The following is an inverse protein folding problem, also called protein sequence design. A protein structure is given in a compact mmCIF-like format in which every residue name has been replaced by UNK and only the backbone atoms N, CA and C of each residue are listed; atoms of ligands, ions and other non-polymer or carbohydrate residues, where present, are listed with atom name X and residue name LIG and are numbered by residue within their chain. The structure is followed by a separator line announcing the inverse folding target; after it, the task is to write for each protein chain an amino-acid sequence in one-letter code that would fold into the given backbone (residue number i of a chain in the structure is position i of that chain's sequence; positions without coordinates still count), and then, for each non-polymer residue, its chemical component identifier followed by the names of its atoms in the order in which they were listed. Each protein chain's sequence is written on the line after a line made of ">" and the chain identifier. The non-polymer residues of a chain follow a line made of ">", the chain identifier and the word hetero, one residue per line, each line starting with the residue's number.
data_IF_155297325134
#
_entry.id   IF_155297325134
#
_cell.length_a   1.000
_cell.length_b   1.000
_cell.length_c   1.000
_cell.angle_alpha   90.00
_cell.angle_beta   90.00
_cell.angle_gamma   90.00
#
_symmetry.space_group_name_H-M   'P 1'
#
loop_
_entity.id
_entity.type
_entity.pdbx_description
1 polymer ?
#
# COMPACT_ATOMS: atom_id res chain seq x y z
N UNK A 1 7.55 23.49 5.89
CA UNK A 1 5.59 23.18 6.63
C UNK A 1 5.11 21.43 6.44
N UNK A 2 4.19 21.17 7.48
CA UNK A 2 3.95 19.76 7.51
C UNK A 2 2.81 19.52 6.42
N UNK A 3 2.57 18.35 5.87
CA UNK A 3 1.40 18.17 4.67
C UNK A 3 0.31 18.06 6.00
N UNK A 4 -1.06 18.51 5.07
CA UNK A 4 -2.23 17.90 5.44
C UNK A 4 -2.71 16.61 4.92
N UNK A 5 -2.57 15.32 5.77
CA UNK A 5 -3.33 13.94 4.85
C UNK A 5 -4.39 13.96 5.23
N UNK A 6 -5.12 13.34 3.69
CA UNK A 6 -6.68 13.62 3.92
C UNK A 6 -6.87 12.39 3.51
N UNK A 7 -8.09 11.55 3.78
CA UNK A 7 -8.58 10.28 3.06
C UNK A 7 -10.16 9.96 2.71
N UNK A 8 -10.18 9.61 1.52
CA UNK A 8 -11.26 9.45 0.60
C UNK A 8 -11.76 7.88 0.41
N UNK A 9 -12.74 7.76 0.31
CA UNK A 9 -13.25 5.96 0.16
C UNK A 9 -14.50 6.02 -0.62
N UNK A 10 -14.49 5.16 -1.81
CA UNK A 10 -15.55 4.67 -2.68
C UNK A 10 -16.05 6.40 -3.33
N UNK A 11 -17.28 6.22 -3.16
CA UNK A 11 -18.37 7.61 -3.56
C UNK A 11 -17.54 9.10 -3.38
N UNK A 12 -16.42 9.26 -2.32
CA UNK A 12 -16.37 10.06 -1.79
C UNK A 12 -14.89 10.81 -2.44
N UNK A 13 -14.59 9.99 -3.29
CA UNK A 13 -13.75 10.02 -4.29
C UNK A 13 -13.99 10.74 -5.97
N UNK A 14 -13.80 12.03 -5.82
CA UNK A 14 -14.39 13.17 -6.96
C UNK A 14 -13.72 13.09 -8.29
N UNK A 15 -14.36 13.45 -9.13
CA UNK A 15 -13.51 13.52 -10.53
C UNK A 15 -12.58 14.67 -10.37
N UNK A 16 -12.89 15.55 -9.25
CA UNK A 16 -11.64 16.96 -9.17
C UNK A 16 -10.19 16.15 -8.56
N UNK A 17 -10.44 15.30 -7.85
CA UNK A 17 -9.29 14.41 -7.33
C UNK A 17 -8.78 13.57 -7.94
N UNK A 18 -9.66 12.30 -8.85
CA UNK A 18 -9.00 12.06 -10.01
C UNK A 18 -8.05 12.86 -10.90
N UNK A 19 -8.37 13.96 -11.79
CA UNK A 19 -7.97 15.13 -12.18
C UNK A 19 -6.38 15.26 -11.73
N UNK A 20 -6.46 16.33 -10.34
CA UNK A 20 -5.37 16.10 -9.19
C UNK A 20 -3.54 14.57 -9.62
N UNK A 21 -4.55 13.65 -9.10
CA UNK A 21 -3.85 12.76 -9.13
C UNK A 21 -3.60 12.29 -10.69
N UNK A 22 -4.01 12.55 -11.75
CA UNK A 22 -3.76 12.42 -12.79
C UNK A 22 -2.51 13.12 -13.23
N UNK A 23 -2.85 14.43 -13.08
CA UNK A 23 -1.71 16.00 -13.45
C UNK A 23 -0.41 15.48 -12.46
N UNK A 24 -0.54 15.19 -10.91
CA UNK A 24 0.40 14.79 -10.17
C UNK A 24 1.01 13.75 -10.48
N UNK A 25 0.60 12.15 -11.36
CA UNK A 25 1.12 10.97 -11.96
C UNK A 25 1.70 11.54 -13.25
N UNK A 26 1.24 12.49 -14.33
CA UNK A 26 1.63 12.64 -15.76
C UNK A 26 3.39 13.52 -15.02
N UNK A 27 3.01 14.25 -14.16
CA UNK A 27 4.27 15.63 -14.02
C UNK A 27 5.45 14.60 -13.03
N UNK A 28 4.99 13.72 -12.27
CA UNK A 28 6.23 13.14 -11.83
C UNK A 28 6.33 11.50 -11.72
N UNK A 29 5.72 10.74 -12.14
CA UNK A 29 5.61 9.59 -11.85
C UNK A 29 7.05 9.04 -12.64
N UNK A 30 7.22 8.97 -13.81
CA UNK A 30 8.01 8.38 -14.42
C UNK A 30 8.51 8.78 -15.99
N UNK A 31 9.26 8.56 -16.91
CA UNK A 31 9.50 8.66 -17.94
C UNK A 31 9.38 7.52 -19.01
N UNK A 32 9.36 7.27 -19.98
CA UNK A 32 9.30 6.00 -20.62
C UNK A 32 11.04 5.66 -21.12
N UNK A 33 11.26 4.07 -21.19
CA UNK A 33 12.60 3.86 -21.44
C UNK A 33 12.67 3.34 -23.16
N UNK A 34 13.85 3.04 -23.46
CA UNK A 34 14.00 2.81 -24.52
C UNK A 34 13.20 1.84 -24.94
N UNK A 35 13.24 0.74 -24.53
CA UNK A 35 12.19 -0.54 -24.92
C UNK A 35 10.49 -0.11 -25.41
N UNK A 36 10.27 0.79 -24.57
CA UNK A 36 8.68 1.59 -24.17
C UNK A 36 8.41 2.11 -26.30
N UNK A 37 9.67 2.68 -26.28
CA UNK A 37 10.18 3.25 -27.89
C UNK A 37 9.95 2.63 -29.24
N UNK A 38 9.99 1.40 -28.74
CA UNK A 38 10.01 0.41 -30.08
C UNK A 38 8.74 -0.48 -29.78
N UNK A 39 8.22 -0.99 -28.52
CA UNK A 39 7.19 -2.14 -28.14
C UNK A 39 5.49 -0.87 -28.51
N UNK A 40 5.87 0.19 -28.41
CA UNK A 40 4.72 1.10 -27.74
C UNK A 40 4.92 2.63 -28.65
N UNK A 41 5.34 2.51 -29.48
CA UNK A 41 6.04 4.07 -30.83
C UNK A 41 5.36 5.09 -29.40
N UNK A 42 6.20 5.39 -28.38
CA UNK A 42 6.04 6.53 -27.41
C UNK A 42 7.77 7.01 -27.64
N UNK A 43 7.85 8.10 -27.09
CA UNK A 43 9.14 8.72 -27.43
C UNK A 43 9.74 8.59 -25.73
N UNK A 44 10.97 7.64 -26.31
CA UNK A 44 11.73 7.88 -25.26
C UNK A 44 12.15 8.94 -24.22
N UNK A 45 12.73 8.76 -23.04
CA UNK A 45 12.87 9.75 -22.18
C UNK A 45 11.48 10.52 -21.68
N UNK A 46 9.98 10.62 -22.50
CA UNK A 46 8.58 11.35 -22.75
C UNK A 46 8.64 11.07 -21.45
N UNK A 47 7.99 11.95 -20.50
CA UNK A 47 7.14 11.40 -19.75
C UNK A 47 5.97 10.41 -19.49
N UNK A 48 5.61 9.66 -18.59
CA UNK A 48 4.65 8.44 -18.93
C UNK A 48 3.12 9.96 -18.55
N UNK A 49 2.22 9.45 -19.46
CA UNK A 49 1.03 10.14 -18.80
C UNK A 49 -0.03 9.57 -18.93
N UNK A 50 -1.05 9.86 -18.22
CA UNK A 50 -2.72 9.26 -17.47
C UNK A 50 -3.56 10.34 -17.82
N UNK A 51 -4.72 10.47 -18.57
CA UNK A 51 -5.70 11.39 -18.45
C UNK A 51 -6.35 10.78 -17.21
N UNK A 52 -7.03 11.44 -16.63
CA UNK A 52 -8.04 11.26 -15.59
C UNK A 52 -9.49 9.79 -15.87
N UNK A 53 -9.57 10.50 -17.05
CA UNK A 53 -10.83 9.04 -17.79
C UNK A 53 -9.52 7.35 -17.87
N UNK A 54 -8.33 7.41 -18.08
CA UNK A 54 -7.52 6.24 -17.94
C UNK A 54 -7.01 5.57 -16.69
N UNK A 55 -6.88 7.28 -16.01
CA UNK A 55 -6.56 6.22 -14.57
C UNK A 55 -8.26 6.17 -13.60
N UNK A 56 -9.09 6.29 -14.36
CA UNK A 56 -10.45 5.92 -13.51
C UNK A 56 -10.81 4.46 -14.07
N UNK A 57 -10.36 4.36 -14.94
CA UNK A 57 -10.87 2.68 -16.35
C UNK A 57 -9.86 1.82 -15.71
N UNK A 58 -8.29 2.04 -14.81
CA UNK A 58 -6.77 0.97 -15.39
C UNK A 58 -6.94 1.34 -13.09
N UNK A 59 -6.75 2.36 -12.86
CA UNK A 59 -6.34 2.61 -11.31
C UNK A 59 -7.95 2.12 -10.42
N UNK A 60 -9.03 2.88 -10.81
CA UNK A 60 -10.53 2.43 -10.11
C UNK A 60 -11.39 1.70 -10.79
N UNK A 61 -11.33 0.68 -11.25
CA UNK A 61 -12.15 -0.24 -12.22
C UNK A 61 -13.84 -0.41 -11.16
N UNK A 62 -14.64 -0.24 -11.43
CA UNK A 62 -15.71 -0.90 -11.45
C UNK A 62 -15.05 -2.77 -10.20
N UNK A 63 -15.86 -2.52 -9.25
CA UNK A 63 -15.45 -3.07 -7.98
C UNK A 63 -16.90 -4.28 -7.89
N UNK A 64 -16.45 -5.83 -7.53
CA UNK A 64 -17.48 -6.40 -7.22
C UNK A 64 -17.80 -6.30 -5.33
N UNK A 65 -19.00 -6.36 -5.25
CA UNK A 65 -19.75 -6.51 -4.20
C UNK A 65 -18.66 -7.01 -2.74
N UNK A 66 -18.66 -5.62 -2.04
CA UNK A 66 -17.74 -5.62 -0.37
C UNK A 66 -16.23 -5.53 -0.88
N UNK A 67 -15.92 -4.85 -2.37
CA UNK A 67 -14.98 -4.34 -2.74
C UNK A 67 -14.55 -2.53 -2.25
N UNK A 68 -13.80 -2.27 -2.34
CA UNK A 68 -13.51 -0.76 -2.26
C UNK A 68 -12.44 0.10 -2.79
N UNK A 69 -12.23 1.05 -3.06
CA UNK A 69 -11.45 2.07 -3.23
C UNK A 69 -10.84 3.52 -1.93
N UNK A 70 -9.81 3.38 -1.66
CA UNK A 70 -9.18 4.12 -0.78
C UNK A 70 -8.06 5.22 -1.88
N UNK A 71 -8.40 6.69 -1.36
CA UNK A 71 -7.44 7.32 -1.76
C UNK A 71 -7.36 8.18 -0.96
N UNK A 72 -5.50 8.13 -0.06
CA UNK A 72 -5.04 8.89 0.98
C UNK A 72 -4.41 9.83 0.17
N UNK A 73 -4.29 11.37 0.05
CA UNK A 73 -3.66 12.47 -0.59
C UNK A 73 -3.03 13.39 0.63
N UNK A 74 -1.85 14.18 0.33
CA UNK A 74 -1.09 14.82 1.11
C UNK A 74 -1.10 16.23 0.35
N UNK A 75 -1.41 17.56 1.14
CA UNK A 75 -1.56 18.88 0.61
C UNK A 75 -0.72 19.21 1.47
N UNK A 76 -0.26 20.42 0.86
CA UNK A 76 0.69 21.63 1.52
C UNK A 76 -0.85 22.54 2.05
N UNK A 77 -0.64 22.97 3.27
CA UNK A 77 -1.43 24.33 4.05
C UNK A 77 -1.99 25.36 2.59
N UNK A 78 -2.48 26.17 1.94
CA UNK A 78 -3.16 26.19 1.20
C UNK A 78 -3.12 26.47 -0.05
N UNK A 79 -2.71 24.77 0.06
CA UNK A 79 -2.52 24.53 -1.65
C UNK A 79 -3.79 23.15 -2.06
N UNK A 80 -4.47 23.81 -3.21
CA UNK A 80 -5.57 22.31 -3.63
C UNK A 80 -5.18 21.35 -4.15
N UNK A 81 -3.75 21.74 -4.95
CA UNK A 81 -3.57 20.11 -5.72
C UNK A 81 -2.49 19.77 -4.75
N UNK A 82 -2.94 18.18 -4.63
CA UNK A 82 -1.83 17.37 -3.79
C UNK A 82 -0.33 17.05 -4.61
N UNK A 83 0.66 17.22 -3.33
CA UNK A 83 2.06 16.55 -2.88
C UNK A 83 2.09 15.26 -3.03
N UNK A 84 1.17 14.59 -3.09
CA UNK A 84 1.31 13.22 -3.27
C UNK A 84 -0.19 12.21 -2.62
N UNK A 85 -0.39 10.94 -3.60
CA UNK A 85 -1.65 10.57 -3.00
C UNK A 85 -0.90 8.83 -3.53
N UNK A 86 -1.76 7.92 -2.92
CA UNK A 86 -1.45 6.98 -2.91
C UNK A 86 -3.06 6.17 -2.97
N UNK A 87 -3.33 5.42 -4.17
CA UNK A 87 -4.87 4.62 -4.54
C UNK A 87 -4.31 3.31 -3.94
N UNK A 88 -5.33 2.62 -3.37
CA UNK A 88 -5.33 1.50 -3.04
C UNK A 88 -7.07 0.78 -3.14
N UNK A 89 -6.69 -0.56 -3.50
CA UNK A 89 -8.37 -1.22 -3.46
C UNK A 89 -8.23 -2.40 -2.66
N UNK A 90 -9.35 -2.63 -1.84
CA UNK A 90 -9.69 -3.81 -0.97
C UNK A 90 -10.50 -4.59 -1.44
N UNK A 91 -10.35 -5.69 -1.61
CA UNK A 91 -11.31 -6.62 -1.83
C UNK A 91 -11.21 -7.84 -0.71
N UNK A 92 -12.20 -9.08 -1.06
CA UNK A 92 -12.10 -10.25 -0.75
C UNK A 92 -11.42 -11.66 -1.61
N UNK A 93 -10.40 -12.70 -1.20
CA UNK A 93 -10.21 -13.60 -1.65
C UNK A 93 -10.02 -14.60 -0.45
N UNK A 94 -11.28 -15.78 -1.25
CA UNK A 94 -11.24 -16.90 0.17
C UNK A 94 -11.88 -16.39 1.54
N UNK A 95 -12.35 -15.21 1.20
CA UNK A 95 -12.72 -14.82 3.18
C UNK A 95 -11.54 -13.72 3.41
N UNK A 96 -10.72 -13.99 2.90
CA UNK A 96 -9.14 -13.19 3.54
C UNK A 96 -9.39 -11.83 2.67
N UNK A 97 -9.25 -10.84 3.42
CA UNK A 97 -9.14 -9.02 3.24
C UNK A 97 -7.46 -8.75 2.74
N UNK A 98 -8.09 -8.43 1.04
CA UNK A 98 -6.77 -7.58 0.35
C UNK A 98 -6.76 -6.68 0.47
N UNK A 99 -5.63 -5.98 0.62
CA UNK A 99 -5.32 -3.98 0.17
C UNK A 99 -4.52 -4.18 -1.18
N UNK A 100 -4.51 -3.92 -2.12
CA UNK A 100 -3.57 -4.15 -2.98
C UNK A 100 -3.74 -2.45 -3.23
N UNK A 101 -2.31 -2.13 -3.05
CA UNK A 101 -1.52 -0.36 -3.57
C UNK A 101 -2.04 -0.56 -4.99
N UNK A 102 -2.42 0.31 -5.67
CA UNK A 102 -2.64 0.52 -7.20
C UNK A 102 -1.43 1.73 -7.93
N UNK A 103 -2.01 3.19 -6.88
CA UNK A 103 -0.79 3.33 -7.43
C UNK A 103 0.18 4.58 -6.15
N UNK A 104 1.18 4.93 -6.04
CA UNK A 104 1.53 6.22 -5.51
C UNK A 104 2.32 6.75 -5.99
N UNK A 105 1.79 8.18 -5.77
CA UNK A 105 2.84 9.16 -6.51
C UNK A 105 3.53 10.26 -5.37
N UNK A 106 4.60 10.52 -5.93
CA UNK A 106 5.44 11.65 -4.44
C UNK A 106 5.98 12.18 -5.47
N UNK A 107 5.14 14.15 -5.77
CA UNK A 107 6.27 15.07 -6.02
C UNK A 107 7.72 14.86 -5.75
N UNK A 108 7.97 15.07 -6.72
CA UNK A 108 9.88 15.10 -7.22
C UNK A 108 10.21 15.64 -5.95
N UNK A 109 9.61 17.07 -5.79
CA UNK A 109 10.47 17.46 -4.66
C UNK A 109 10.71 17.38 -3.37
N UNK A 110 9.30 16.42 -3.19
CA UNK A 110 9.10 16.13 -1.83
C UNK A 110 9.02 14.29 -1.76
N UNK A 111 10.13 14.09 -2.49
CA UNK A 111 10.73 12.71 -2.02
C UNK A 111 11.83 12.78 -1.45
N UNK A 112 11.92 11.61 -0.78
CA UNK A 112 12.90 10.90 0.51
C UNK A 112 12.65 12.26 1.56
N UNK A 113 11.27 12.09 2.05
CA UNK A 113 10.76 13.45 3.03
C UNK A 113 10.07 12.63 3.61
N UNK A 114 9.49 11.26 3.90
CA UNK A 114 8.91 10.17 4.84
C UNK A 114 7.35 10.59 3.75
N UNK A 115 6.80 11.36 3.22
CA UNK A 115 5.72 11.54 2.35
C UNK A 115 5.06 10.46 1.93
N UNK A 116 5.70 9.38 1.02
CA UNK A 116 5.45 8.03 0.92
C UNK A 116 4.59 7.32 1.79
N UNK A 117 5.76 7.15 3.23
CA UNK A 117 5.24 6.45 4.09
C UNK A 117 4.77 7.37 5.26
N UNK A 118 4.01 8.27 5.65
CA UNK A 118 3.03 8.80 5.70
C UNK A 118 1.51 8.43 5.18
N UNK A 119 1.29 8.64 3.87
CA UNK A 119 0.78 7.92 3.51
C UNK A 119 -0.06 6.91 3.47
N UNK A 120 1.49 5.63 3.66
CA UNK A 120 0.98 4.25 3.90
C UNK A 120 0.64 3.94 5.00
N UNK A 121 0.92 5.07 6.13
CA UNK A 121 0.56 5.02 7.20
C UNK A 121 -0.54 5.18 7.81
N UNK A 122 -1.33 6.52 6.91
CA UNK A 122 -2.73 6.49 7.18
C UNK A 122 -3.57 5.62 6.39
N UNK A 123 -2.87 4.34 5.47
CA UNK A 123 -3.65 3.76 4.73
C UNK A 123 -3.70 2.44 5.64
N UNK A 124 -2.55 2.41 6.46
CA UNK A 124 -2.41 1.30 7.31
C UNK A 124 -3.50 1.21 8.62
N UNK A 125 -3.82 2.38 9.20
CA UNK A 125 -4.78 2.40 10.32
C UNK A 125 -6.39 2.27 10.11
N UNK A 126 -6.57 2.65 8.58
CA UNK A 126 -8.13 2.23 8.15
C UNK A 126 -8.09 1.04 8.16
N UNK A 127 -6.78 -0.41 7.63
CA UNK A 127 -7.14 -1.28 7.30
C UNK A 127 -6.51 -2.16 8.73
N UNK A 128 -5.80 -2.20 9.41
CA UNK A 128 -4.44 -2.95 10.14
C UNK A 128 -6.09 -3.92 11.07
N UNK A 129 -6.96 -3.74 11.09
CA UNK A 129 -8.19 -4.11 11.99
C UNK A 129 -8.39 -5.34 11.54
N UNK A 130 -8.86 -5.62 10.29
CA UNK A 130 -8.98 -6.49 9.16
C UNK A 130 -7.96 -7.58 8.99
N UNK A 131 -6.26 -7.08 9.41
CA UNK A 131 -5.31 -7.98 8.92
C UNK A 131 -5.35 -8.20 7.51
N UNK A 132 -5.22 -7.68 6.85
CA UNK A 132 -5.62 -7.89 5.07
C UNK A 132 -3.68 -8.44 4.65
N UNK A 133 -3.85 -8.93 3.76
CA UNK A 133 -2.84 -9.78 2.77
C UNK A 133 -2.22 -7.75 1.91
N UNK A 134 -1.60 -7.24 1.74
CA UNK A 134 -1.19 -6.12 1.38
C UNK A 134 -0.32 -6.52 0.14
N UNK A 135 -0.59 -5.84 -0.89
CA UNK A 135 0.54 -6.19 -2.15
C UNK A 135 0.63 -4.96 -2.82
N UNK A 136 1.91 -5.21 -3.38
CA UNK A 136 2.17 -4.09 -4.30
C UNK A 136 3.20 -4.22 -5.12
N UNK A 137 2.96 -4.13 -6.60
CA UNK A 137 3.68 -3.50 -7.58
C UNK A 137 4.55 -2.27 -7.59
N UNK A 138 5.58 -2.52 -8.03
CA UNK A 138 6.55 -1.31 -8.54
C UNK A 138 7.95 -1.33 -8.81
N UNK A 139 8.06 -0.53 -9.88
CA UNK A 139 9.21 -0.60 -10.29
C UNK A 139 10.01 0.36 -9.07
N UNK A 140 9.98 1.00 -8.33
CA UNK A 140 10.77 1.73 -7.34
C UNK A 140 11.05 1.04 -6.32
N UNK A 141 12.30 0.63 -5.65
CA UNK A 141 12.95 0.59 -4.19
C UNK A 141 12.55 0.91 -3.07
N UNK A 142 12.07 2.46 -3.36
CA UNK A 142 11.81 3.40 -2.13
C UNK A 142 10.38 3.13 -1.84
N UNK A 143 9.64 2.83 -2.57
CA UNK A 143 8.33 2.41 -2.95
C UNK A 143 8.16 0.93 -1.83
N UNK A 144 9.07 -0.18 -2.37
CA UNK A 144 8.63 -1.59 -2.21
C UNK A 144 9.20 -1.12 -0.63
N UNK A 145 10.27 -0.83 0.06
CA UNK A 145 10.77 -0.11 1.30
C UNK A 145 9.76 0.17 2.36
N UNK A 146 9.11 1.31 1.40
CA UNK A 146 8.12 2.10 2.36
C UNK A 146 7.09 1.02 2.67
N UNK A 147 6.88 0.30 1.81
CA UNK A 147 5.86 -0.83 2.32
C UNK A 147 6.32 -1.73 3.08
N UNK A 148 6.61 -2.00 2.68
CA UNK A 148 7.59 -3.46 3.92
C UNK A 148 7.42 -2.93 5.07
N UNK A 149 8.30 -1.60 5.58
CA UNK A 149 8.00 -0.73 6.46
C UNK A 149 7.26 -0.32 7.39
N UNK A 150 6.10 0.04 6.92
CA UNK A 150 5.00 0.30 6.88
C UNK A 150 3.57 -1.13 7.95
N UNK A 151 3.80 -1.70 6.78
CA UNK A 151 2.80 -2.94 6.83
C UNK A 151 3.62 -4.34 7.01
N UNK A 152 4.68 -4.40 7.51
CA UNK A 152 5.55 -5.77 7.51
C UNK A 152 6.62 -5.21 8.79
N UNK A 153 7.86 -5.62 9.45
CA UNK A 153 8.93 -5.40 9.72
C UNK A 153 9.85 -4.81 8.85
N UNK A 154 10.08 -4.36 7.61
CA UNK A 154 11.18 -4.06 7.22
C UNK A 154 11.55 -4.63 6.01
N UNK A 155 12.68 -4.50 5.48
CA UNK A 155 13.10 -4.96 4.25
C UNK A 155 14.21 -6.00 4.86
N UNK A 156 14.40 -5.67 6.17
CA UNK A 156 15.05 -6.97 6.74
C UNK A 156 14.83 -8.21 7.35
N UNK A 157 13.49 -8.31 7.27
CA UNK A 157 12.85 -9.52 7.30
C UNK A 157 12.16 -9.82 6.22
N UNK A 158 12.97 -10.00 4.84
CA UNK A 158 12.60 -10.19 3.46
C UNK A 158 11.89 -11.46 3.26
N UNK A 159 12.42 -12.58 4.25
CA UNK A 159 12.12 -14.14 3.94
C UNK A 159 11.14 -14.60 3.93
N UNK A 160 10.18 -13.44 5.45
CA UNK A 160 9.00 -13.73 5.64
C UNK A 160 7.59 -12.99 4.74
N UNK A 161 8.44 -11.66 3.89
CA UNK A 161 7.73 -11.34 2.95
C UNK A 161 7.86 -12.62 1.56
N UNK A 162 9.38 -12.72 1.10
CA UNK A 162 8.91 -13.79 -0.10
C UNK A 162 8.40 -14.62 0.23
N UNK A 163 8.22 -15.64 1.75
CA UNK A 163 7.33 -16.85 1.57
C UNK A 163 5.93 -16.58 1.60
N UNK A 164 5.63 -14.90 1.90
CA UNK A 164 3.93 -14.90 1.94
C UNK A 164 3.96 -14.58 0.17
N UNK A 165 4.92 -14.13 -0.02
CA UNK A 165 4.39 -13.08 -1.61
C UNK A 165 4.70 -14.85 -2.49
N UNK A 166 5.66 -16.17 -2.64
CA UNK A 166 5.95 -17.28 -3.00
C UNK A 166 4.23 -17.88 -2.84
N UNK A 167 3.78 -17.84 -1.29
CA UNK A 167 2.17 -18.38 -1.65
C UNK A 167 1.05 -18.08 -2.14
N UNK A 168 1.14 -16.91 -2.12
CA UNK A 168 -0.14 -16.26 -2.25
C UNK A 168 -0.28 -15.47 -3.26
N UNK A 169 1.04 -14.96 -4.07
CA UNK A 169 1.18 -14.00 -5.25
C UNK A 169 0.05 -14.38 -6.25
N UNK A 170 -0.06 -15.55 -7.33
CA UNK A 170 -0.88 -15.88 -8.00
C UNK A 170 -2.10 -16.07 -7.77
N UNK A 171 -2.90 -16.23 -6.98
CA UNK A 171 -3.75 -16.32 -6.27
C UNK A 171 -4.82 -14.65 -6.34
N UNK A 172 -3.81 -14.34 -5.19
CA UNK A 172 -4.18 -12.64 -5.08
C UNK A 172 -4.46 -12.03 -6.25
N UNK A 173 -3.08 -11.60 -6.98
CA UNK A 173 -2.91 -10.98 -8.17
C UNK A 173 -4.71 -11.70 -9.22
N UNK A 174 -4.64 -12.70 -9.63
CA UNK A 174 -5.37 -13.71 -10.31
C UNK A 174 -6.88 -12.92 -9.73
N UNK A 175 -7.50 -12.52 -8.70
CA UNK A 175 -8.41 -12.30 -7.86
C UNK A 175 -8.51 -10.45 -8.01
N UNK A 176 -7.12 -10.01 -8.40
CA UNK A 176 -7.42 -8.33 -7.72
C UNK A 176 -8.33 -7.84 -9.07
N UNK A 177 -9.03 -6.58 -9.03
CA UNK A 177 -9.79 -5.78 -9.67
C UNK A 177 -9.22 -5.07 -10.46
N UNK A 178 -8.02 -5.23 -10.41
CA UNK A 178 -7.13 -4.30 -11.11
C UNK A 178 -6.51 -4.96 -12.10
N UNK A 179 -7.19 -4.48 -13.77
CA UNK A 179 -6.57 -5.33 -14.89
C UNK A 179 -5.41 -5.29 -15.05
N UNK A 180 -4.60 -4.48 -15.01
CA UNK A 180 -3.10 -4.50 -14.99
C UNK A 180 -2.53 -5.50 -13.70
N UNK A 181 -2.81 -6.09 -12.84
CA UNK A 181 -2.63 -6.62 -11.89
C UNK A 181 -3.07 -8.08 -12.50
N UNK A 182 -3.98 -8.41 -12.72
CA UNK A 182 -4.78 -9.70 -12.53
C UNK A 182 -4.06 -10.32 -13.77
N UNK A 183 -3.99 -9.47 -15.18
CA UNK A 183 -3.17 -9.69 -16.10
C UNK A 183 -1.60 -9.82 -16.11
N UNK A 184 -1.02 -9.86 -14.92
CA UNK A 184 0.58 -9.65 -15.09
C UNK A 184 0.97 -11.43 -14.63
N UNK A 185 1.95 -11.50 -15.50
CA UNK A 185 2.63 -12.78 -15.18
C UNK A 185 3.94 -13.15 -14.48
N UNK A 186 3.47 -13.64 -13.32
CA UNK A 186 4.72 -13.80 -12.31
C UNK A 186 5.84 -14.00 -13.06
N UNK A 187 7.09 -13.55 -12.29
CA UNK A 187 8.65 -13.52 -13.07
C UNK A 187 9.74 -14.12 -12.32
N UNK A 188 10.42 -14.93 -11.89
CA UNK A 188 11.77 -14.87 -11.33
C UNK A 188 11.74 -16.38 -10.50
N UNK A 189 13.10 -16.60 -9.71
CA UNK A 189 13.62 -17.86 -9.20
C UNK A 189 12.44 -17.76 -7.84
N UNK A 190 11.54 -16.92 -7.63
CA UNK A 190 10.38 -16.96 -6.35
C UNK A 190 9.56 -18.34 -6.92
N UNK A 191 8.86 -17.96 -7.90
CA UNK A 191 7.66 -18.66 -8.69
C UNK A 191 8.01 -19.77 -9.66
N UNK A 192 9.46 -19.79 -10.11
CA UNK A 192 9.98 -20.37 -11.29
C UNK A 192 10.77 -21.64 -11.16
N UNK A 193 10.64 -22.73 -11.56
CA UNK A 193 11.80 -24.51 -11.20
C UNK A 193 13.20 -23.84 -12.13
N UNK A 194 13.80 -23.55 -11.25
CA UNK A 194 15.44 -22.93 -11.93
C UNK A 194 15.15 -21.87 -12.34
N UNK A 195 16.73 -21.23 -12.64
CA UNK A 195 17.06 -19.69 -13.30
C UNK A 195 17.03 -19.57 -14.35
N UNK A 196 16.29 -18.52 -14.83
CA UNK A 196 16.13 -17.87 -16.37
C UNK A 196 17.78 -18.06 -16.88
N UNK A 197 18.74 -19.11 -17.39
CA UNK A 197 20.25 -18.63 -18.29
C UNK A 197 19.92 -17.22 -18.69
N UNK A 198 18.93 -16.61 -19.65
CA UNK A 198 19.05 -15.59 -20.24
C UNK A 198 18.92 -14.68 -19.18
N UNK A 199 18.00 -14.19 -18.18
CA UNK A 199 17.86 -13.17 -17.31
C UNK A 199 18.24 -13.58 -15.86
N UNK A 200 19.99 -14.18 -15.58
CA UNK A 200 20.02 -14.47 -13.79
C UNK A 200 20.13 -13.59 -13.30
N UNK A 201 18.99 -13.62 -12.31
CA UNK A 201 19.27 -12.79 -10.84
C UNK A 201 17.92 -12.27 -10.56
N UNK A 202 16.48 -12.60 -11.17
CA UNK A 202 15.81 -11.72 -10.98
C UNK A 202 14.47 -13.48 -9.50
N UNK A 203 14.20 -12.51 -8.83
CA UNK A 203 13.93 -12.82 -7.51
C UNK A 203 12.32 -13.05 -7.89
N UNK A 204 11.68 -11.51 -7.51
CA UNK A 204 10.26 -11.67 -7.46
C UNK A 204 9.86 -10.12 -8.25
N UNK A 205 9.37 -10.50 -9.56
CA UNK A 205 8.60 -9.54 -9.92
C UNK A 205 6.95 -10.13 -10.65
N UNK A 206 6.65 -9.07 -11.21
CA UNK A 206 5.29 -9.03 -11.86
C UNK A 206 6.06 -8.36 -13.49
N UNK A 207 5.61 -9.42 -14.63
CA UNK A 207 5.50 -8.62 -15.87
C UNK A 207 4.43 -8.31 -16.49
N UNK A 208 3.82 -6.79 -16.01
CA UNK A 208 3.03 -5.89 -16.00
C UNK A 208 2.97 -5.11 -17.41
N UNK A 209 3.95 -5.06 -18.69
CA UNK A 209 4.10 -5.13 -19.60
C UNK A 209 4.60 -3.22 -19.72
N UNK A 210 4.98 -3.14 -18.39
CA UNK A 210 5.07 -1.12 -18.28
C UNK A 210 6.49 -0.92 -18.36
N UNK A 211 6.66 -0.71 -19.59
CA UNK A 211 8.18 -0.12 -19.92
C UNK A 211 8.66 1.22 -19.81
N UNK A 212 8.88 1.65 -17.97
CA UNK A 212 9.15 2.51 -17.56
C UNK A 212 10.77 2.87 -17.70
N UNK A 213 11.27 3.70 -17.60
CA UNK A 213 12.75 4.17 -17.51
C UNK A 213 13.20 3.54 -16.21
N UNK A 214 13.97 2.32 -15.93
CA UNK A 214 14.92 1.97 -14.68
C UNK A 214 15.94 3.10 -14.00
N UNK A 215 16.25 3.74 -14.87
CA UNK A 215 17.29 4.76 -14.21
C UNK A 215 17.33 5.38 -12.69
N UNK A 216 15.89 5.72 -12.42
CA UNK A 216 15.78 6.38 -11.69
C UNK A 216 15.42 5.22 -10.51
N UNK A 217 14.78 4.09 -10.25
CA UNK A 217 14.94 2.89 -9.64
C UNK A 217 16.24 2.30 -9.49
N UNK A 218 17.11 2.38 -9.93
CA UNK A 218 18.45 1.67 -10.09
C UNK A 218 19.26 2.77 -9.45
N UNK A 219 19.22 3.77 -9.49
CA UNK A 219 19.93 4.37 -9.03
C UNK A 219 19.28 5.12 -7.23
N UNK A 220 17.63 4.82 -6.76
CA UNK A 220 16.96 4.12 -5.44
C UNK A 220 17.97 3.03 -5.09
N UNK A 221 17.62 2.19 -5.85
CA UNK A 221 18.29 0.91 -5.31
C UNK A 221 19.88 0.53 -4.95
N UNK A 222 20.69 1.64 -5.47
CA UNK A 222 22.38 2.04 -5.22
C UNK A 222 22.43 2.77 -3.55
N UNK A 223 21.49 4.25 -3.40
CA UNK A 223 21.32 4.32 -2.30
C UNK A 223 20.52 3.42 -1.23
N UNK A 224 20.09 2.18 -1.06
CA UNK A 224 19.95 1.76 -0.18
C UNK A 224 20.98 0.32 0.38
N UNK A 225 21.64 -0.18 -1.14
CA UNK A 225 22.38 -0.58 -1.03
C UNK A 225 23.91 -0.05 -0.34
N UNK A 226 24.08 1.04 -0.92
CA UNK A 226 25.13 1.92 0.29
C UNK A 226 24.52 2.09 1.83
N UNK A 227 23.55 1.89 2.41
CA UNK A 227 23.19 2.17 3.42
C UNK A 227 23.40 0.72 4.24
N UNK A 228 23.51 -0.25 3.42
CA UNK A 228 23.86 -1.72 3.78
C UNK A 228 22.74 -2.66 3.56
N UNK A 229 21.71 -2.02 2.73
CA UNK A 229 20.10 -3.16 2.70
C UNK A 229 20.70 -4.30 1.67
N UNK A 230 20.41 -5.17 2.18
CA UNK A 230 20.53 -6.62 0.99
C UNK A 230 19.24 -6.76 0.48
N UNK A 231 19.40 -6.20 -1.12
CA UNK A 231 18.25 -5.75 -1.93
C UNK A 231 17.74 -7.50 -1.91
N UNK A 232 16.47 -8.06 -1.79
CA UNK A 232 15.90 -9.70 -1.82
C UNK A 232 15.48 -9.94 -3.15
N UNK A 233 14.73 -8.87 -4.13
CA UNK A 233 14.08 -8.92 -5.12
C UNK A 233 15.00 -9.44 -6.48
N UNK A 234 15.90 -8.88 -6.26
CA UNK A 234 16.67 -9.31 -7.54
C UNK A 234 16.83 -8.31 -8.02
N UNK A 235 17.34 -8.49 -9.60
CA UNK A 235 17.20 -7.22 -10.75
C UNK A 235 16.28 -7.24 -11.29
N UNK A 236 15.74 -6.27 -12.16
CA UNK A 236 14.29 -5.70 -12.40
C UNK A 236 14.21 -6.03 -14.15
N UNK A 237 13.84 -6.98 -14.99
CA UNK A 237 13.67 -7.17 -16.20
C UNK A 237 12.97 -5.85 -16.66
N UNK A 238 13.00 -5.06 -18.25
CA UNK A 238 12.45 -4.65 -19.07
C UNK A 238 10.68 -4.84 -18.75
N UNK A 239 9.95 -3.43 -18.05
CA UNK A 239 8.21 -4.11 -18.58
C UNK A 239 8.03 -4.55 -16.99
N UNK A 240 9.10 -5.24 -16.52
CA UNK A 240 8.43 -5.92 -15.21
C UNK A 240 8.54 -4.86 -14.20
N UNK A 241 8.05 -5.21 -12.95
CA UNK A 241 7.47 -4.36 -11.44
C UNK A 241 8.04 -5.33 -10.50
N UNK A 242 8.29 -4.95 -9.23
CA UNK A 242 8.80 -6.06 -7.84
C UNK A 242 7.76 -5.82 -7.51
N UNK A 243 7.51 -7.55 -7.41
CA UNK A 243 6.24 -7.79 -6.41
C UNK A 243 6.44 -8.19 -5.14
N UNK A 244 5.86 -7.91 -3.93
CA UNK A 244 5.65 -8.37 -2.45
C UNK A 244 4.10 -7.72 -2.34
N UNK A 245 4.04 -9.16 -1.01
CA UNK A 245 2.45 -9.59 -0.36
C UNK A 245 3.08 -9.04 0.67
N UNK A 246 2.55 -8.95 1.60
CA UNK A 246 2.83 -8.39 3.20
C UNK A 246 1.59 -9.03 3.72
N UNK A 247 1.58 -10.05 4.94
CA UNK A 247 0.97 -9.94 6.03
C UNK A 247 0.56 -8.99 6.87
N UNK A 248 -0.32 -8.26 7.36
CA UNK A 248 -0.61 -7.79 8.24
C UNK A 248 -1.34 -8.26 9.80
N UNK A 249 -0.74 -8.24 10.47
CA UNK A 249 -0.69 -8.80 11.70
C UNK A 249 -1.82 -8.11 12.50
N UNK A 250 -3.32 -8.98 12.54
CA UNK A 250 -4.82 -7.92 12.88
C UNK A 250 -4.29 -7.40 14.55
N UNK A 251 -5.04 -6.60 14.60
CA UNK A 251 -4.58 -6.28 16.13
C UNK A 251 -6.21 -6.21 16.95
N UNK A 252 -5.66 -6.93 17.84
CA UNK A 252 -6.88 -7.68 18.62
C UNK A 252 -7.23 -6.20 19.89
N UNK A 253 -8.11 -5.57 19.33
CA UNK A 253 -9.35 -4.94 20.37
C UNK A 253 -9.37 -5.49 21.50
N UNK A 254 -8.56 -5.34 22.18
CA UNK A 254 -8.92 -5.34 24.22
C UNK A 254 -10.21 -4.91 23.92
N UNK A 255 -11.33 -5.57 24.01
CA UNK A 255 -12.47 -5.30 24.41
C UNK A 255 -12.41 -4.94 25.91
N UNK A 256 -12.51 -3.59 26.42
CA UNK A 256 -12.40 -3.05 27.49
C UNK A 256 -13.65 -3.72 28.10
N UNK A 257 -13.53 -4.75 29.07
CA UNK A 257 -14.66 -5.36 29.90
C UNK A 257 -15.39 -4.37 30.55
N UNK A 258 -16.34 -3.65 29.88
CA UNK A 258 -17.01 -2.89 30.91
C UNK A 258 -17.83 -3.91 32.23
N UNK A 259 -16.96 -3.49 33.13
CA UNK A 259 -17.55 -4.17 34.77
C UNK A 259 -19.07 -3.83 35.03
N UNK A 260 -19.62 -5.01 35.15
CA UNK A 260 -20.71 -5.28 35.04
C UNK A 260 -21.73 -4.45 36.47
N UNK A 261 -22.55 -3.72 35.44
CA UNK A 261 -23.45 -2.77 36.16
C UNK A 261 -23.61 -3.24 37.37
N UNK A 262 -23.72 -2.73 38.34
CA UNK A 262 -23.75 -3.25 39.95
C UNK A 262 -25.46 -2.20 40.09
N UNK A 263 -26.12 -3.22 39.07
CA UNK A 263 -27.78 -2.98 39.56
C UNK A 263 -27.65 -4.05 41.07
N UNK A 264 -28.42 -2.93 41.78
CA UNK A 264 -28.89 -3.40 42.94
C UNK A 264 -27.75 -3.00 44.17
N UNK A 265 -27.87 -1.79 44.72
CA UNK A 265 -28.01 -1.51 45.92
C UNK A 265 -28.71 -0.08 46.13
N UNK A 266 -29.76 -0.34 46.81
CA UNK A 266 -30.75 0.82 46.74
C UNK A 266 -30.11 1.26 47.90
N UNK A 267 -29.71 2.49 48.48
CA UNK A 267 -29.20 3.41 49.19
C UNK A 267 -30.46 3.33 50.54
N UNK A 268 -30.57 2.67 51.49
CA UNK A 268 -31.30 2.47 52.65
C UNK A 268 -30.87 3.50 53.83
N UNK A 269 -31.59 4.80 54.14
CA UNK A 269 -31.27 5.82 55.14
C UNK A 269 -31.66 5.38 56.37
N UNK A 270 -32.34 4.04 56.44
CA UNK A 270 -32.82 3.95 58.10
C UNK A 270 -31.80 2.91 59.02
N UNK A 271 -30.64 2.14 57.99
CA UNK A 271 -29.64 2.06 58.48
C UNK A 271 -28.64 2.35 59.54
N UNK A 272 -28.72 3.85 59.81
CA UNK A 272 -27.28 3.71 60.78
C UNK A 272 -28.51 4.79 61.81
N UNK A 273 -29.39 4.19 62.82
CA UNK A 273 -30.02 4.13 63.87
C UNK A 273 -29.95 3.58 64.94
N UNK A 274 -29.19 1.93 64.44
CA UNK A 274 -29.49 1.14 65.48
C UNK A 274 -27.86 0.37 66.39
N UNK A 275 -27.16 1.36 66.08
CA UNK A 275 -25.40 1.19 66.59
C UNK A 275 -25.14 2.35 67.20
N UNK A 276 -25.86 2.50 68.16
CA UNK A 276 -25.15 3.59 69.77
C UNK A 276 -26.01 3.58 70.96
N UNK A 277 -25.57 2.19 71.39
CA UNK A 277 -26.03 2.15 72.54
C UNK A 277 -25.73 1.08 72.93
N UNK A 278 -24.44 0.82 73.93
CA UNK A 278 -23.89 0.10 75.01
C UNK A 278 -22.36 0.07 74.42
N UNK A 279 -21.84 0.74 75.98
CA UNK A 279 -21.00 0.84 76.24
C UNK A 279 -19.98 2.07 76.62
N UNK A 280 -19.59 2.92 77.90
CA UNK A 280 -19.36 1.92 79.40
C UNK A 280 -19.47 3.58 80.11
N UNK A 281 -19.67 2.84 81.94
CA UNK A 281 -19.63 3.37 82.84
C UNK A 281 -19.42 4.64 83.32
#
# INVERSE_FOLDING_TARGET
>A
MAPIIESFVGSDITDEMISQAASLFSSHYGVWGTVAAEKMRVKEGSRIKISPKKLKADILPSLPFGAQHTLIRALLPNTTSPIAHVFATSYLHQKRPVLWLTQLVVHSSHRNQGTAKALLTKLKEAYEHEGPVVGALSSNPFTIAAVLRVFGQGIEEADEVLATTRRHAKEVMASCPATYVNSSKLRGSLFESGEDENEPGVVSCGDTGFWVDHQEPERALRVLEEKGVKWPLGKLPQGCEFLVLVLVRRMQRIETIQPPMLQGYEWNPEMMDSVGKSASS
#
